data_IF_368443376489
#
_entry.id   IF_368443376489
#
_cell.length_a   1.000
_cell.length_b   1.000
_cell.length_c   1.000
_cell.angle_alpha   90.00
_cell.angle_beta   90.00
_cell.angle_gamma   90.00
#
_symmetry.space_group_name_H-M   'P 1'
#
loop_
_entity.id
_entity.type
_entity.pdbx_description
1 polymer ?
#
# COMPACT_ATOMS: atom_id res chain seq x y z
N UNK A 1 8.80 1.02 -7.66
CA UNK A 1 8.71 2.43 -7.56
C UNK A 1 9.28 3.37 -6.59
N UNK A 2 9.70 3.19 -5.89
CA UNK A 2 10.99 4.35 -5.10
C UNK A 2 11.92 4.63 -5.87
N UNK A 3 12.89 3.50 -6.38
CA UNK A 3 13.65 3.84 -7.15
C UNK A 3 13.95 4.32 -8.35
N UNK A 4 12.34 4.73 -9.00
CA UNK A 4 12.26 5.40 -10.01
C UNK A 4 12.38 6.81 -9.95
N UNK A 5 11.45 6.98 -8.51
CA UNK A 5 11.39 8.57 -8.55
C UNK A 5 12.33 9.22 -8.30
N UNK A 6 13.20 8.30 -7.07
CA UNK A 6 14.81 8.61 -6.91
C UNK A 6 15.80 9.24 -8.26
N UNK A 7 15.59 8.08 -9.03
CA UNK A 7 16.23 7.93 -10.21
C UNK A 7 16.08 9.42 -11.24
N UNK A 8 15.04 9.76 -11.52
CA UNK A 8 14.69 10.61 -12.01
C UNK A 8 14.88 11.55 -12.06
N UNK A 9 15.10 12.46 -10.57
CA UNK A 9 15.08 13.39 -9.97
C UNK A 9 16.74 14.27 -9.57
N UNK A 10 17.63 14.53 -10.61
CA UNK A 10 18.74 14.54 -10.45
C UNK A 10 19.16 15.45 -8.86
N UNK A 11 18.66 16.20 -8.14
CA UNK A 11 18.90 17.24 -7.29
C UNK A 11 18.01 16.30 -6.07
N UNK A 12 17.45 15.63 -5.92
CA UNK A 12 16.64 14.93 -4.96
C UNK A 12 18.27 14.39 -3.53
N UNK A 13 18.26 15.62 -2.82
CA UNK A 13 18.85 14.98 -1.35
C UNK A 13 17.86 13.98 -0.40
N UNK A 14 17.91 12.75 -0.66
CA UNK A 14 16.82 11.97 -0.33
C UNK A 14 17.82 11.84 1.39
N UNK A 15 17.16 12.24 2.50
CA UNK A 15 17.61 12.25 3.72
C UNK A 15 17.63 11.13 4.41
N UNK A 16 18.37 10.52 5.01
CA UNK A 16 18.55 9.15 5.60
C UNK A 16 17.45 8.92 6.09
N UNK A 17 16.78 9.95 7.09
CA UNK A 17 15.56 9.70 7.40
C UNK A 17 14.10 8.96 6.00
N UNK A 18 14.10 10.07 5.18
CA UNK A 18 13.23 9.86 4.26
C UNK A 18 13.24 8.65 3.80
N UNK A 19 14.62 7.58 3.56
CA UNK A 19 14.86 6.64 3.37
C UNK A 19 14.47 5.53 4.06
N UNK A 20 14.56 5.79 5.46
CA UNK A 20 14.40 4.80 6.78
C UNK A 20 12.39 4.83 6.65
N UNK A 21 12.08 5.98 6.70
CA UNK A 21 10.46 5.67 6.43
C UNK A 21 9.84 5.09 5.31
N UNK A 22 10.91 5.13 4.14
CA UNK A 22 10.30 4.77 2.80
C UNK A 22 10.47 3.29 2.79
N UNK A 23 11.24 2.78 3.70
CA UNK A 23 12.08 1.29 3.82
C UNK A 23 11.35 0.56 4.66
N UNK A 24 10.30 1.41 6.02
CA UNK A 24 9.56 0.92 7.00
C UNK A 24 8.49 0.05 6.53
N UNK A 25 8.37 1.24 5.92
CA UNK A 25 7.01 1.51 5.19
C UNK A 25 6.76 0.72 4.18
N UNK A 26 7.63 0.48 3.05
CA UNK A 26 7.38 -0.93 2.08
C UNK A 26 7.47 -2.53 3.15
N UNK A 27 8.40 -2.34 3.54
CA UNK A 27 8.80 -3.66 4.68
C UNK A 27 7.21 -4.03 5.39
N UNK A 28 6.73 -3.08 6.22
CA UNK A 28 5.20 -2.93 6.48
C UNK A 28 4.15 -3.54 5.65
N UNK A 29 4.40 -2.69 4.58
CA UNK A 29 3.28 -3.09 3.33
C UNK A 29 3.94 -4.81 2.72
N UNK A 30 4.94 -5.16 2.89
CA UNK A 30 4.80 -6.30 2.39
C UNK A 30 4.86 -7.49 3.43
N UNK A 31 4.86 -7.10 4.74
CA UNK A 31 4.58 -8.31 6.34
C UNK A 31 3.05 -8.34 5.97
N UNK A 32 2.05 -6.82 5.68
CA UNK A 32 0.48 -7.27 5.68
C UNK A 32 0.31 -7.97 4.53
N UNK A 33 0.98 -8.13 3.48
CA UNK A 33 0.36 -9.26 2.22
C UNK A 33 0.66 -10.36 2.64
N UNK A 34 2.04 -10.54 3.14
CA UNK A 34 2.32 -11.94 3.37
C UNK A 34 1.03 -12.47 4.74
N UNK A 35 0.94 -12.23 5.86
CA UNK A 35 -0.45 -12.30 6.65
C UNK A 35 -1.55 -12.62 5.62
N UNK A 36 -1.95 -11.65 5.04
CA UNK A 36 -3.47 -11.54 4.70
C UNK A 36 -3.34 -13.26 3.58
N UNK A 37 -1.96 -13.37 3.00
CA UNK A 37 -2.23 -14.80 2.13
C UNK A 37 -1.93 -15.92 2.73
N UNK A 38 -1.07 -16.01 3.91
CA UNK A 38 -0.91 -17.14 4.93
C UNK A 38 -2.20 -17.14 5.44
N UNK A 39 -3.31 -16.41 6.22
CA UNK A 39 -4.45 -17.19 6.87
C UNK A 39 -4.94 -17.23 5.69
N UNK A 40 -5.36 -17.00 4.54
CA UNK A 40 -6.13 -17.44 3.74
C UNK A 40 -5.59 -18.56 3.14
N UNK A 41 -4.68 -19.09 2.90
CA UNK A 41 -4.40 -20.63 2.56
C UNK A 41 -4.70 -21.28 3.19
N UNK A 42 -4.53 -20.62 5.14
CA UNK A 42 -4.61 -21.36 6.49
C UNK A 42 -6.18 -21.99 6.53
N UNK A 43 -6.96 -20.80 6.08
CA UNK A 43 -8.31 -20.71 6.86
C UNK A 43 -9.89 -21.05 5.89
N UNK A 44 -9.28 -20.55 4.98
CA UNK A 44 -10.44 -20.63 3.20
C UNK A 44 -10.45 -21.53 2.44
N UNK A 45 -9.52 -20.96 1.72
CA UNK A 45 -9.29 -21.43 0.15
C UNK A 45 -8.22 -22.78 0.22
N UNK A 46 -8.98 -23.97 -0.38
CA UNK A 46 -7.74 -25.03 -0.92
C UNK A 46 -6.76 -24.53 -1.69
N UNK A 47 -5.41 -25.34 -1.44
CA UNK A 47 -4.46 -24.55 -2.53
C UNK A 47 -4.42 -24.62 -4.01
N UNK A 48 -5.17 -25.21 -4.25
CA UNK A 48 -5.62 -25.27 -5.75
C UNK A 48 -5.96 -23.97 -6.40
N UNK A 49 -6.77 -22.94 -5.90
CA UNK A 49 -7.61 -21.91 -5.98
C UNK A 49 -6.65 -20.69 -5.52
N UNK A 50 -5.54 -20.40 -5.02
CA UNK A 50 -4.29 -19.84 -4.24
C UNK A 50 -4.33 -18.59 -5.67
N UNK A 51 -4.10 -19.56 -6.89
CA UNK A 51 -3.40 -18.42 -8.02
C UNK A 51 -4.83 -17.46 -8.21
N UNK A 52 -5.84 -18.18 -8.80
CA UNK A 52 -7.31 -17.33 -8.71
C UNK A 52 -7.43 -15.86 -7.47
N UNK A 53 -7.41 -16.26 -6.15
CA UNK A 53 -7.74 -15.37 -5.48
C UNK A 53 -6.20 -14.00 -5.57
N UNK A 54 -4.97 -14.66 -5.38
CA UNK A 54 -3.56 -13.94 -5.41
C UNK A 54 -3.52 -12.80 -6.90
N UNK A 55 -3.92 -13.19 -7.28
CA UNK A 55 -3.87 -12.37 -8.79
C UNK A 55 -5.30 -11.43 -8.70
N UNK A 56 -6.08 -11.37 -8.68
CA UNK A 56 -7.48 -10.89 -7.64
C UNK A 56 -6.90 -10.08 -7.15
N UNK A 57 -6.33 -10.44 -5.90
CA UNK A 57 -6.23 -9.55 -4.99
C UNK A 57 -4.69 -8.21 -5.25
N UNK A 58 -3.75 -8.62 -5.71
CA UNK A 58 -2.88 -7.67 -6.50
C UNK A 58 -3.70 -7.03 -7.51
N UNK A 59 -4.10 -7.51 -8.49
CA UNK A 59 -5.09 -6.55 -9.28
C UNK A 59 -6.02 -5.43 -8.35
N UNK A 60 -6.38 -5.79 -7.46
CA UNK A 60 -7.57 -4.45 -6.63
C UNK A 60 -6.65 -3.71 -6.05
N UNK A 61 -5.45 -4.34 -5.45
CA UNK A 61 -4.47 -3.19 -4.56
C UNK A 61 -3.78 -2.26 -5.87
N UNK A 62 -3.21 -2.76 -6.76
CA UNK A 62 -2.58 -2.27 -7.79
C UNK A 62 -3.82 -0.85 -8.43
N UNK A 63 -4.93 -1.69 -8.68
CA UNK A 63 -5.84 -0.34 -9.59
C UNK A 63 -6.33 0.59 -8.70
N UNK A 64 -6.22 0.15 -7.49
CA UNK A 64 -6.41 1.85 -6.30
C UNK A 64 -5.64 2.51 -6.04
N UNK A 65 -3.87 2.45 -7.14
CA UNK A 65 -3.28 3.51 -7.16
C UNK A 65 -2.88 4.33 -7.92
N UNK A 66 -4.01 3.50 -8.93
CA UNK A 66 -3.11 4.54 -10.71
C UNK A 66 -4.53 5.74 -10.70
N UNK A 67 -5.65 5.98 -10.09
CA UNK A 67 -6.23 6.82 -10.21
C UNK A 67 -6.27 7.78 -8.59
N UNK A 68 -6.60 8.59 -8.89
CA UNK A 68 -7.16 9.24 -7.52
C UNK A 68 -8.65 9.20 -7.57
N UNK A 69 -9.24 9.07 -6.38
CA UNK A 69 -10.42 8.40 -5.69
C UNK A 69 -11.39 9.55 -5.99
N UNK A 70 -11.41 10.81 -6.16
CA UNK A 70 -12.15 11.80 -6.35
C UNK A 70 -12.43 11.86 -7.70
N UNK A 71 -11.68 11.42 -8.54
CA UNK A 71 -12.30 11.73 -10.25
C UNK A 71 -13.25 10.55 -10.47
N UNK A 72 -13.08 8.78 -9.27
CA UNK A 72 -13.61 7.70 -9.44
C UNK A 72 -15.19 8.16 -8.83
N UNK A 73 -16.38 7.31 -9.43
CA UNK A 73 -17.20 7.82 -9.19
C UNK A 73 -17.68 6.49 -7.88
N UNK A 74 -18.60 6.99 -6.77
CA UNK A 74 -18.31 7.20 -5.38
C UNK A 74 -18.16 5.23 -4.91
N UNK A 75 -18.89 4.41 -6.08
CA UNK A 75 -19.17 2.86 -6.23
C UNK A 75 -17.83 2.70 -5.98
N UNK A 76 -16.21 3.18 -6.54
CA UNK A 76 -15.29 3.10 -6.42
C UNK A 76 -14.84 2.75 -4.90
N UNK A 77 -15.27 4.08 -4.15
CA UNK A 77 -14.71 4.62 -2.64
C UNK A 77 -14.23 3.24 -2.20
N UNK A 78 -15.16 2.34 -2.02
CA UNK A 78 -14.73 1.44 -1.01
C UNK A 78 -12.93 1.10 -0.72
N UNK A 79 -12.11 1.10 -2.50
CA UNK A 79 -10.90 1.27 -2.45
C UNK A 79 -10.14 2.04 -1.20
N UNK A 80 -10.60 2.92 -0.45
CA UNK A 80 -10.19 3.71 0.28
C UNK A 80 -9.72 2.78 1.61
N UNK A 81 -10.46 1.53 1.63
CA UNK A 81 -9.97 0.32 2.47
C UNK A 81 -8.28 -0.30 2.50
N UNK A 82 -8.26 -0.25 0.89
CA UNK A 82 -7.25 -1.21 0.60
C UNK A 82 -5.75 -0.80 0.93
N UNK A 83 -5.21 -1.78 1.50
CA UNK A 83 -3.82 -1.35 1.89
C UNK A 83 -2.68 -0.63 0.99
N UNK A 84 -2.73 -0.68 -0.57
CA UNK A 84 -2.18 -0.58 -1.42
C UNK A 84 -2.10 1.28 -1.80
N UNK A 85 -3.67 1.71 -1.64
CA UNK A 85 -3.64 2.82 -1.64
C UNK A 85 -3.47 3.21 -0.50
N UNK A 86 -3.67 3.48 0.60
CA UNK A 86 -3.15 3.87 1.91
C UNK A 86 -1.16 3.85 2.05
N UNK A 87 -0.62 2.88 1.87
CA UNK A 87 0.65 2.82 1.72
C UNK A 87 1.29 4.11 0.55
N UNK A 88 0.38 3.88 -0.89
CA UNK A 88 0.67 5.26 -1.62
C UNK A 88 0.62 6.46 -1.46
N UNK A 89 -0.34 6.85 -0.37
CA UNK A 89 -0.75 8.24 0.03
C UNK A 89 0.34 8.48 0.98
N UNK A 90 0.99 7.51 2.05
CA UNK A 90 2.04 7.58 2.85
C UNK A 90 3.42 8.50 2.04
N UNK A 91 3.55 6.98 0.88
CA UNK A 91 4.66 6.99 0.28
C UNK A 91 5.09 8.71 -0.26
N UNK A 92 3.63 9.11 -0.82
CA UNK A 92 3.76 10.59 -1.21
C UNK A 92 4.06 11.36 -0.05
N UNK A 93 3.32 11.03 1.02
CA UNK A 93 3.82 12.00 2.08
C UNK A 93 4.70 12.29 2.35
N UNK A 94 6.09 11.31 2.67
CA UNK A 94 7.35 11.16 2.88
C UNK A 94 8.20 12.22 1.84
N UNK A 95 8.17 11.45 0.78
CA UNK A 95 8.68 12.26 -0.37
C UNK A 95 7.91 13.80 -0.57
N UNK A 96 7.09 13.91 -0.32
CA UNK A 96 6.55 15.87 -0.35
C UNK A 96 7.20 16.30 1.25
N UNK A 97 7.98 15.71 1.85
CA UNK A 97 8.48 16.30 3.30
C UNK A 97 7.03 16.52 4.20
N UNK A 98 6.03 16.08 3.94
CA UNK A 98 4.83 16.02 4.89
C UNK A 98 3.85 16.99 3.83
N UNK A 99 3.40 17.11 2.83
CA UNK A 99 2.75 18.16 2.34
C UNK A 99 1.26 17.74 2.64
N UNK A 100 1.08 16.45 2.41
CA UNK A 100 -0.33 15.76 2.20
C UNK A 100 0.08 14.56 3.45
N UNK A 101 0.19 14.40 4.64
CA UNK A 101 0.06 13.32 4.76
C UNK A 101 -0.97 12.99 5.95
N UNK A 102 -2.26 12.15 5.31
CA UNK A 102 -2.99 11.58 6.05
C UNK A 102 -2.76 10.47 7.37
N UNK A 103 -1.54 10.53 7.86
CA UNK A 103 -1.55 9.52 8.57
C UNK A 103 -2.26 8.85 9.97
N UNK A 104 -3.06 9.91 10.31
CA UNK A 104 -4.25 9.56 11.33
C UNK A 104 -4.88 8.66 10.72
N UNK A 105 -5.43 8.68 9.88
CA UNK A 105 -6.76 8.16 9.07
C UNK A 105 -5.67 6.78 8.29
N UNK A 106 -4.53 6.48 7.38
CA UNK A 106 -4.21 5.78 6.94
C UNK A 106 -3.35 4.93 7.80
N UNK A 107 -2.30 5.27 8.68
CA UNK A 107 -1.72 4.45 9.56
C UNK A 107 -2.73 3.43 10.29
N UNK A 108 -3.81 3.83 11.07
CA UNK A 108 -4.87 2.99 11.84
C UNK A 108 -5.22 1.63 10.97
N UNK A 109 -5.63 2.33 9.74
CA UNK A 109 -6.00 1.02 8.63
C UNK A 109 -5.36 -0.21 8.08
N UNK A 110 -3.91 0.63 7.58
CA UNK A 110 -2.90 -0.48 7.69
C UNK A 110 -2.85 -1.43 9.08
N UNK A 111 -2.34 -0.88 10.19
CA UNK A 111 -2.71 -1.85 11.59
C UNK A 111 -3.45 -2.88 11.81
N UNK A 112 -5.41 -2.60 11.00
CA UNK A 112 -6.26 -3.19 10.97
C UNK A 112 -6.26 -4.36 10.30
N UNK A 113 -5.36 -4.29 9.15
CA UNK A 113 -4.98 -5.25 8.17
C UNK A 113 -3.76 -6.29 8.48
N UNK A 114 -3.03 -5.56 9.30
CA UNK A 114 -2.03 -6.14 9.75
C UNK A 114 -2.30 -7.13 11.15
N UNK A 115 -3.48 -6.63 11.75
CA UNK A 115 -4.23 -7.29 13.34
C UNK A 115 -4.92 -8.15 12.54
N UNK A 116 -5.87 -8.10 11.61
CA UNK A 116 -7.33 -8.91 11.04
C UNK A 116 -6.58 -9.60 9.70
N UNK A 117 -5.55 -9.53 9.31
CA UNK A 117 -4.70 -10.50 8.47
C UNK A 117 -4.53 -11.72 9.58
#
# INVERSE_FOLDING_TARGET
MAGYIWAFRESWGVSAGQFFETWMLIWFYMDINYIVVDTIIGSIIPMQFFAYFLLTWIILNIATTVYPFELTPGFYHWGWALPAHNVWLLLVGIWSNGCRAQLETTLPILFAWWLVG
#
